data_IF_115504301177
#
_entry.id   IF_115504301177
#
_cell.length_a   1.000
_cell.length_b   1.000
_cell.length_c   1.000
_cell.angle_alpha   90.00
_cell.angle_beta   90.00
_cell.angle_gamma   90.00
#
_symmetry.space_group_name_H-M   'P 1'
#
loop_
_entity.id
_entity.type
_entity.pdbx_description
1 polymer ?
#
# COMPACT_ATOMS: atom_id res chain seq x y z
N UNK A 1 -27.69 -15.93 7.61
CA UNK A 1 -27.48 -14.76 6.58
C UNK A 1 -26.47 -14.82 5.66
N UNK A 2 -25.95 -15.43 4.93
CA UNK A 2 -24.59 -15.71 4.18
C UNK A 2 -24.84 -14.33 3.29
N UNK A 3 -23.54 -13.56 3.97
CA UNK A 3 -23.57 -12.26 3.02
C UNK A 3 -22.55 -13.24 1.70
N UNK A 4 -22.58 -13.29 0.60
CA UNK A 4 -22.00 -13.28 -0.06
C UNK A 4 -21.33 -12.52 -0.82
N UNK A 5 -20.21 -12.10 -0.25
CA UNK A 5 -19.10 -10.75 -0.82
C UNK A 5 -19.07 -11.30 -2.15
N UNK A 6 -19.91 -10.22 -3.15
CA UNK A 6 -19.40 -9.91 -4.77
C UNK A 6 -17.72 -10.35 -4.53
N UNK A 7 -17.17 -11.25 -5.17
CA UNK A 7 -15.52 -11.50 -4.96
C UNK A 7 -14.97 -9.94 -5.75
N UNK A 8 -16.04 -8.97 -6.57
CA UNK A 8 -15.87 -8.16 -7.37
C UNK A 8 -15.98 -6.66 -6.88
N UNK A 9 -16.44 -6.80 -5.65
CA UNK A 9 -16.65 -5.52 -5.37
C UNK A 9 -15.56 -5.00 -4.84
N UNK A 10 -15.06 -3.85 -5.76
CA UNK A 10 -14.33 -2.96 -5.05
C UNK A 10 -14.69 -2.00 -3.99
N UNK A 11 -13.71 -2.33 -3.27
CA UNK A 11 -13.41 -2.21 -1.76
C UNK A 11 -12.92 -0.23 -1.64
N UNK A 12 -14.39 0.05 -1.70
CA UNK A 12 -13.76 1.97 -0.94
C UNK A 12 -14.19 2.01 0.01
N UNK A 13 -13.59 3.15 0.59
CA UNK A 13 -13.66 3.35 2.03
C UNK A 13 -13.53 5.26 2.45
N UNK A 14 -14.21 5.67 2.86
CA UNK A 14 -14.40 7.18 3.08
C UNK A 14 -13.05 7.68 3.96
N UNK A 15 -13.01 8.66 3.94
CA UNK A 15 -11.59 8.80 4.77
C UNK A 15 -12.26 10.26 5.17
N UNK A 16 -12.29 10.46 6.60
CA UNK A 16 -12.51 11.16 8.09
C UNK A 16 -11.93 13.02 7.07
N UNK A 17 -12.39 13.86 7.12
CA UNK A 17 -11.87 15.09 6.87
C UNK A 17 -10.69 15.61 7.93
N UNK A 18 -11.04 15.02 9.50
CA UNK A 18 -10.29 15.32 10.20
C UNK A 18 -9.08 14.06 10.18
N UNK A 19 -8.66 13.18 9.50
CA UNK A 19 -7.60 12.23 9.46
C UNK A 19 -7.08 13.43 8.01
N UNK A 20 -7.49 13.51 7.15
CA UNK A 20 -6.58 14.24 6.02
C UNK A 20 -5.86 15.38 6.82
N UNK A 21 -6.46 16.51 7.37
CA UNK A 21 -6.09 17.61 8.04
C UNK A 21 -4.93 16.97 8.89
N UNK A 22 -5.22 16.08 9.68
CA UNK A 22 -3.65 15.65 10.58
C UNK A 22 -2.37 14.78 9.66
N UNK A 23 -2.87 14.37 8.71
CA UNK A 23 -2.09 13.94 7.70
C UNK A 23 -1.24 14.95 6.78
N UNK A 24 -2.31 16.11 6.47
CA UNK A 24 -1.26 17.22 5.72
C UNK A 24 -0.59 17.96 6.75
N UNK A 25 -0.54 18.11 7.89
CA UNK A 25 -0.36 18.55 9.31
C UNK A 25 1.49 17.87 9.40
N UNK A 26 1.06 16.76 9.50
CA UNK A 26 2.39 15.97 9.84
C UNK A 26 3.00 16.35 9.04
N UNK A 27 2.77 15.67 7.22
CA UNK A 27 3.39 15.80 6.40
C UNK A 27 4.68 17.42 6.06
N UNK A 28 3.98 19.01 6.60
CA UNK A 28 4.19 19.73 6.49
C UNK A 28 6.37 19.78 7.38
N UNK A 29 6.41 18.77 7.99
CA UNK A 29 7.65 18.61 8.67
C UNK A 29 8.51 18.28 7.39
N UNK A 30 7.96 17.45 6.22
CA UNK A 30 8.94 17.08 5.62
C UNK A 30 9.94 18.38 4.74
N UNK A 31 11.37 17.97 4.28
CA UNK A 31 12.07 18.84 3.81
C UNK A 31 12.50 19.40 2.78
N UNK A 32 11.02 19.19 2.03
CA UNK A 32 10.56 19.72 0.66
C UNK A 32 9.70 19.88 0.28
N UNK A 33 8.82 20.58 -1.21
CA UNK A 33 6.92 20.41 -1.40
C UNK A 33 6.76 19.00 -1.94
N UNK A 34 7.61 18.45 -2.76
CA UNK A 34 7.68 17.32 -3.25
C UNK A 34 7.85 15.81 -2.00
N UNK A 35 8.65 16.25 -1.04
CA UNK A 35 8.64 15.05 -0.24
C UNK A 35 7.16 15.70 0.66
N UNK A 36 6.92 16.94 1.00
CA UNK A 36 5.81 16.79 1.64
C UNK A 36 4.41 16.31 1.26
N UNK A 37 4.36 16.37 -0.39
CA UNK A 37 3.28 15.86 -1.11
C UNK A 37 3.05 14.11 -0.93
N UNK A 38 4.32 13.67 -1.11
CA UNK A 38 4.45 11.98 -0.74
C UNK A 38 4.33 11.56 0.31
N UNK A 39 4.88 12.46 1.25
CA UNK A 39 4.83 11.31 2.75
C UNK A 39 3.38 11.85 2.98
N UNK A 40 2.17 12.94 2.47
CA UNK A 40 1.00 13.08 2.90
C UNK A 40 0.37 12.01 2.40
N UNK A 41 0.85 11.81 1.08
CA UNK A 41 0.02 10.29 0.05
C UNK A 41 0.00 9.42 0.94
N UNK A 42 1.43 9.18 1.61
CA UNK A 42 2.00 8.14 2.48
C UNK A 42 1.07 7.74 3.63
N UNK A 43 0.71 8.92 4.25
CA UNK A 43 0.59 8.83 5.59
C UNK A 43 -1.10 8.28 5.63
N UNK A 44 -1.83 9.40 4.61
CA UNK A 44 -3.35 8.98 4.53
C UNK A 44 -3.87 7.64 4.17
N UNK A 45 -2.97 7.33 3.26
CA UNK A 45 -2.94 5.94 2.52
C UNK A 45 -3.52 4.82 3.52
N UNK A 46 -1.74 4.83 4.71
CA UNK A 46 -1.72 4.26 5.55
C UNK A 46 -2.95 4.42 6.92
N UNK A 47 -3.02 5.24 6.95
CA UNK A 47 -4.02 5.72 8.51
C UNK A 47 -5.39 5.40 7.73
N UNK A 48 -6.10 5.65 6.43
CA UNK A 48 -7.11 5.21 6.13
C UNK A 48 -7.79 3.76 6.06
N UNK A 49 -6.16 2.90 5.35
CA UNK A 49 -6.56 1.31 5.48
C UNK A 49 -5.99 0.61 7.07
N UNK A 50 -5.24 1.00 7.43
CA UNK A 50 -5.05 0.47 8.52
C UNK A 50 -6.19 0.02 9.35
N UNK A 51 -7.04 0.14 9.54
CA UNK A 51 -8.16 -0.16 10.36
C UNK A 51 -9.17 -1.04 9.65
N UNK A 52 -9.23 -0.83 8.42
CA UNK A 52 -9.91 -2.27 7.40
C UNK A 52 -8.60 -3.29 7.67
N UNK A 53 -7.20 -2.98 7.06
CA UNK A 53 -6.18 -4.17 7.32
C UNK A 53 -6.39 -4.89 8.81
N UNK A 54 -6.87 -4.16 9.95
CA UNK A 54 -6.68 -5.03 11.51
C UNK A 54 -8.29 -5.39 11.92
N UNK A 55 -9.20 -4.60 10.90
CA UNK A 55 -10.37 -5.73 10.98
C UNK A 55 -10.11 -7.44 10.23
N UNK A 56 -9.50 -7.22 9.05
CA UNK A 56 -9.25 -8.76 8.52
C UNK A 56 -7.73 -9.59 9.19
N UNK A 57 -7.32 -8.85 9.80
CA UNK A 57 -5.82 -9.13 9.82
C UNK A 57 -5.37 -8.95 11.22
N UNK A 58 -5.91 -8.77 12.24
CA UNK A 58 -5.42 -8.22 13.61
C UNK A 58 -4.45 -8.10 14.03
N UNK A 59 -3.29 -8.74 13.88
CA UNK A 59 -1.90 -8.85 13.72
C UNK A 59 -1.62 -7.55 12.57
N UNK A 60 -2.05 -6.76 12.01
CA UNK A 60 -1.37 -5.79 10.82
C UNK A 60 -1.06 -4.64 11.60
N UNK A 61 0.34 -3.89 11.24
CA UNK A 61 0.88 -2.98 12.44
C UNK A 61 1.51 -1.82 11.15
N UNK A 62 1.71 -0.91 11.32
CA UNK A 62 2.46 0.03 10.89
C UNK A 62 3.63 0.31 11.95
N UNK A 63 4.94 0.15 11.46
CA UNK A 63 6.02 0.14 11.45
C UNK A 63 6.56 1.77 11.74
N UNK A 64 7.05 1.91 12.97
CA UNK A 64 7.88 3.82 13.21
C UNK A 64 8.43 4.34 11.65
N UNK A 65 7.77 5.18 11.47
CA UNK A 65 8.56 5.94 10.53
C UNK A 65 10.42 6.17 10.58
N UNK A 66 10.49 6.16 11.85
CA UNK A 66 12.28 6.03 12.37
C UNK A 66 12.98 4.91 11.21
N UNK A 67 12.07 4.11 10.75
CA UNK A 67 12.69 2.37 10.30
C UNK A 67 12.78 2.75 8.75
N UNK A 68 12.42 3.82 8.13
CA UNK A 68 12.29 4.18 6.76
C UNK A 68 12.27 5.46 6.94
N UNK A 69 13.69 5.74 6.98
CA UNK A 69 13.93 7.50 7.36
C UNK A 69 13.94 8.22 5.80
N UNK A 70 13.59 7.52 4.64
CA UNK A 70 13.53 8.39 3.49
C UNK A 70 12.24 7.95 2.80
N UNK A 71 11.35 7.88 3.94
CA UNK A 71 10.11 6.93 3.21
C UNK A 71 9.09 8.62 2.87
N UNK A 72 9.48 9.47 3.16
CA UNK A 72 9.12 11.14 2.96
C UNK A 72 9.47 11.37 1.01
N UNK A 73 10.24 10.51 0.44
CA UNK A 73 10.75 10.96 -0.77
C UNK A 73 10.67 9.45 -1.96
N UNK A 74 10.10 8.75 -1.60
CA UNK A 74 9.37 7.71 -1.97
C UNK A 74 8.14 6.78 -1.86
N UNK A 75 7.34 6.84 -2.69
CA UNK A 75 5.75 6.88 -2.79
C UNK A 75 5.50 5.20 -2.39
N UNK A 76 4.93 5.11 -1.37
CA UNK A 76 4.54 3.79 -1.04
C UNK A 76 4.62 3.92 1.01
N UNK A 77 4.14 2.96 1.21
CA UNK A 77 4.31 2.86 2.39
C UNK A 77 3.56 1.41 3.19
N UNK A 78 4.56 1.06 4.20
CA UNK A 78 4.89 -0.27 4.56
C UNK A 78 3.55 -1.05 5.55
N UNK A 79 2.70 -1.85 5.27
CA UNK A 79 2.17 -2.19 6.96
C UNK A 79 2.83 -3.56 6.94
N UNK A 80 2.81 -4.30 8.14
CA UNK A 80 3.21 -5.78 8.19
C UNK A 80 2.05 -6.67 8.64
N UNK A 81 2.17 -7.41 8.24
CA UNK A 81 0.82 -8.38 8.17
C UNK A 81 1.54 -9.94 8.44
N UNK A 82 1.35 -10.49 9.61
CA UNK A 82 2.00 -11.86 10.32
C UNK A 82 3.48 -11.74 9.74
N UNK A 83 4.42 -10.95 9.62
CA UNK A 83 5.71 -11.08 9.94
C UNK A 83 5.59 -10.88 7.86
N UNK A 84 5.27 -10.35 7.20
CA UNK A 84 4.99 -10.11 5.62
C UNK A 84 4.78 -8.69 5.61
N UNK A 85 5.58 -8.05 4.86
CA UNK A 85 5.74 -6.11 4.52
C UNK A 85 4.47 -6.54 3.25
N UNK A 86 3.76 -5.93 3.34
CA UNK A 86 2.42 -5.47 2.63
C UNK A 86 3.04 -3.60 2.11
N UNK A 87 3.26 -3.45 0.91
CA UNK A 87 3.52 -1.95 0.84
C UNK A 87 2.31 -1.31 0.24
N UNK A 88 1.83 -0.47 0.76
CA UNK A 88 0.81 0.37 -0.35
C UNK A 88 1.08 1.33 -0.95
N UNK A 89 0.79 1.09 -2.10
CA UNK A 89 1.46 2.08 -2.98
C UNK A 89 0.45 3.01 -3.55
N UNK A 90 -0.15 4.51 -3.03
CA UNK A 90 -0.84 5.32 -3.46
C UNK A 90 -0.95 5.85 -5.07
N UNK A 91 -1.92 5.77 -5.62
CA UNK A 91 -1.97 6.42 -6.87
C UNK A 91 -3.02 7.44 -6.98
N UNK A 92 -3.01 8.79 -7.75
CA UNK A 92 -3.84 9.68 -7.87
C UNK A 92 -4.65 9.75 -9.21
N UNK A 93 -3.78 9.27 -9.70
CA UNK A 93 -4.37 8.93 -11.56
C UNK A 93 -5.90 8.47 -11.60
N UNK A 94 -6.76 8.50 -12.13
CA UNK A 94 -7.69 7.69 -12.62
C UNK A 94 -7.60 7.31 -13.37
N UNK A 95 -7.32 7.23 -14.43
CA UNK A 95 -6.23 6.12 -15.85
C UNK A 95 -4.96 5.85 -15.56
N UNK A 96 -5.47 4.21 -14.69
CA UNK A 96 -4.55 3.61 -14.20
C UNK A 96 -4.32 2.32 -15.28
N UNK A 97 -4.16 2.02 -16.22
CA UNK A 97 -3.99 0.82 -17.13
C UNK A 97 -2.70 0.53 -16.43
N UNK A 98 -2.16 1.10 -15.87
CA UNK A 98 -0.49 0.46 -15.01
C UNK A 98 -0.35 0.60 -13.33
N UNK A 99 0.18 -0.30 -12.87
CA UNK A 99 0.55 0.41 -11.65
C UNK A 99 1.90 0.48 -11.43
N UNK A 100 2.49 1.02 -11.01
CA UNK A 100 3.74 1.47 -11.11
C UNK A 100 4.60 1.36 -9.29
N UNK A 101 5.68 0.17 -9.37
CA UNK A 101 6.42 0.71 -7.55
C UNK A 101 7.56 0.98 -7.65
N UNK A 102 8.32 2.40 -7.20
CA UNK A 102 9.23 2.58 -6.62
C UNK A 102 10.25 1.51 -6.33
N UNK A 103 11.50 1.35 -7.31
CA UNK A 103 12.48 0.75 -7.03
C UNK A 103 13.12 0.16 -5.93
N UNK A 104 13.29 1.29 -4.71
CA UNK A 104 13.47 1.28 -3.65
C UNK A 104 12.79 0.13 -2.46
N UNK A 105 11.09 -0.22 -2.74
CA UNK A 105 10.36 -0.63 -2.50
C UNK A 105 10.43 -2.71 -2.89
N UNK A 106 11.20 -2.52 -3.63
CA UNK A 106 11.72 -3.97 -4.50
C UNK A 106 12.96 -4.51 -4.79
N UNK A 107 13.63 -3.54 -4.94
CA UNK A 107 15.62 -3.76 -4.93
C UNK A 107 16.43 -3.81 -3.75
N UNK A 108 15.86 -2.70 -2.88
CA UNK A 108 16.55 -2.26 -1.72
C UNK A 108 15.77 -3.71 -0.79
N UNK A 109 16.77 -4.53 -0.06
CA UNK A 109 17.06 -6.03 0.87
C UNK A 109 16.28 -5.05 2.09
N UNK A 110 16.58 -4.15 2.49
CA UNK A 110 16.07 -3.67 3.91
C UNK A 110 14.61 -3.31 3.55
N UNK A 111 14.16 -2.70 2.72
CA UNK A 111 12.36 -2.26 2.24
C UNK A 111 11.81 -3.30 1.63
N UNK A 112 12.62 -4.11 1.11
CA UNK A 112 11.79 -5.01 -0.05
C UNK A 112 10.35 -5.52 0.56
N UNK A 113 9.22 -5.39 -0.24
CA UNK A 113 8.04 -6.02 -0.26
C UNK A 113 7.75 -7.24 -0.24
N UNK A 114 6.79 -7.94 0.59
CA UNK A 114 6.30 -9.48 0.08
C UNK A 114 5.54 -9.23 -0.72
N UNK A 115 4.26 -8.04 -0.48
CA UNK A 115 3.18 -7.20 -1.55
C UNK A 115 3.20 -6.20 -1.96
N UNK A 116 2.50 -5.87 -3.10
CA UNK A 116 2.21 -4.46 -2.97
C UNK A 116 0.81 -4.33 -3.60
N UNK A 117 0.40 -3.39 -3.09
CA UNK A 117 -0.95 -3.12 -2.81
C UNK A 117 -1.51 -2.04 -3.85
N UNK A 118 -1.95 -2.00 -5.20
CA UNK A 118 -2.06 -0.61 -5.44
C UNK A 118 -3.55 0.11 -4.78
N UNK A 119 -3.40 1.21 -4.43
CA UNK A 119 -4.43 2.29 -3.74
C UNK A 119 -4.70 3.32 -4.22
N UNK A 120 -5.93 3.46 -4.83
CA UNK A 120 -6.09 5.23 -5.52
C UNK A 120 -6.97 5.77 -4.46
N UNK A 121 -6.44 6.95 -4.39
CA UNK A 121 -6.90 8.32 -3.61
C UNK A 121 -7.67 8.94 -4.70
N UNK A 122 -8.78 9.12 -4.36
CA UNK A 122 -9.84 10.16 -5.30
C UNK A 122 -9.23 12.02 -5.57
N UNK A 123 -9.65 12.69 -6.41
CA UNK A 123 -8.97 13.91 -6.57
C UNK A 123 -9.38 14.79 -5.20
N UNK A 124 -10.09 14.64 -4.12
CA UNK A 124 -10.62 15.62 -3.26
C UNK A 124 -9.87 15.16 -1.90
N UNK A 125 -9.11 13.72 -2.63
CA UNK A 125 -8.68 13.44 -0.87
C UNK A 125 -10.26 12.28 -0.34
N UNK A 126 -11.15 12.53 -0.39
CA UNK A 126 -12.43 11.92 -0.03
C UNK A 126 -12.72 10.57 0.56
N UNK A 127 -11.84 10.06 -0.41
CA UNK A 127 -12.20 8.35 -0.40
C UNK A 127 -10.73 7.81 -0.77
N UNK A 128 -10.79 6.56 -0.67
CA UNK A 128 -9.62 5.76 -1.10
C UNK A 128 -9.83 4.05 -1.28
N UNK A 129 -9.53 3.53 -2.84
CA UNK A 129 -9.91 2.30 -3.36
C UNK A 129 -8.67 1.76 -3.56
N UNK A 130 -8.77 0.19 -3.07
CA UNK A 130 -8.16 -1.00 -3.43
C UNK A 130 -8.09 -1.52 -4.56
N UNK A 131 -7.43 -1.29 -5.71
CA UNK A 131 -7.43 -2.05 -7.09
C UNK A 131 -7.46 -3.46 -7.08
N UNK A 132 -6.67 -3.79 -5.99
CA UNK A 132 -5.77 -4.89 -5.76
C UNK A 132 -4.18 -5.23 -5.36
N UNK A 133 -4.07 -6.11 -5.22
CA UNK A 133 -2.49 -6.76 -5.03
C UNK A 133 -1.48 -7.31 -6.11
N UNK A 134 0.01 -7.32 -6.02
CA UNK A 134 1.21 -8.22 -6.56
C UNK A 134 1.75 -8.50 -5.54
N UNK A 135 2.78 -10.10 -5.87
CA UNK A 135 3.42 -10.33 -4.79
C UNK A 135 5.00 -9.52 -5.44
N UNK A 136 6.12 -9.66 -4.82
CA UNK A 136 7.31 -9.17 -5.28
C UNK A 136 7.73 -10.22 -6.48
N UNK A 137 7.24 -11.06 -6.35
CA UNK A 137 7.91 -12.17 -7.24
C UNK A 137 7.24 -12.29 -8.95
N UNK A 138 6.28 -11.69 -8.78
CA UNK A 138 5.39 -11.48 -9.69
C UNK A 138 5.40 -10.55 -10.74
N UNK A 139 5.83 -8.98 -9.72
CA UNK A 139 6.47 -7.91 -10.34
C UNK A 139 7.82 -7.90 -10.93
N UNK A 140 8.53 -8.85 -10.38
CA UNK A 140 9.88 -8.90 -10.97
C UNK A 140 9.87 -9.83 -12.40
N UNK A 141 9.16 -10.51 -12.67
CA UNK A 141 8.87 -11.53 -13.97
C UNK A 141 7.82 -10.81 -14.59
N UNK A 142 7.12 -10.08 -14.49
CA UNK A 142 5.76 -9.78 -15.22
C UNK A 142 6.16 -8.19 -15.23
N UNK A 143 6.85 -7.60 -14.75
CA UNK A 143 6.75 -6.15 -14.03
C UNK A 143 7.74 -5.29 -15.80
N UNK A 144 7.52 -4.50 -15.87
CA UNK A 144 8.71 -3.49 -16.55
C UNK A 144 9.27 -2.58 -15.82
N UNK A 145 10.39 -2.89 -16.19
CA UNK A 145 11.58 -1.79 -15.13
C UNK A 145 11.71 -0.26 -16.33
N UNK A 146 11.10 0.75 -15.49
CA UNK A 146 11.63 1.92 -16.25
C UNK A 146 12.78 2.60 -15.48
N UNK A 147 13.85 2.69 -16.50
CA UNK A 147 15.00 3.67 -15.88
C UNK A 147 14.72 4.69 -15.09
N UNK A 148 13.58 5.65 -15.91
CA UNK A 148 13.38 7.73 -16.61
C UNK A 148 12.53 7.44 -14.22
N UNK A 149 11.58 6.80 -14.46
CA UNK A 149 11.13 6.77 -13.50
C UNK A 149 11.72 5.46 -11.80
N UNK A 150 12.56 5.22 -12.42
CA UNK A 150 13.23 3.94 -11.34
C UNK A 150 11.73 3.36 -10.49
N UNK A 151 11.16 2.87 -11.38
CA UNK A 151 10.09 1.77 -11.17
C UNK A 151 9.63 0.60 -12.09
N UNK A 152 8.98 -0.04 -10.95
CA UNK A 152 8.52 -1.19 -11.76
C UNK A 152 7.07 -0.84 -12.38
N UNK A 153 6.50 -1.28 -13.78
CA UNK A 153 5.54 -1.03 -14.14
C UNK A 153 4.72 -2.58 -13.91
N UNK A 154 3.37 -2.29 -14.00
CA UNK A 154 2.74 -3.93 -14.27
C UNK A 154 1.20 -3.47 -14.48
N UNK A 155 0.62 -3.90 -15.68
CA UNK A 155 -0.73 -3.69 -15.99
C UNK A 155 -1.53 -3.87 -14.93
N UNK A 156 -3.05 -3.15 -14.59
CA UNK A 156 -3.89 -3.55 -13.82
C UNK A 156 -4.40 -4.90 -13.49
N UNK A 157 -4.46 -5.20 -15.03
CA UNK A 157 -5.06 -6.52 -14.97
C UNK A 157 -4.48 -7.55 -14.97
N UNK A 158 -3.24 -7.28 -14.24
CA UNK A 158 -2.50 -8.55 -13.71
C UNK A 158 -2.68 -8.62 -12.14
N UNK A 159 -3.29 -7.33 -11.48
CA UNK A 159 -3.84 -7.56 -10.14
C UNK A 159 -4.10 -8.83 -9.87
N UNK A 160 -4.29 -9.01 -8.54
CA UNK A 160 -5.18 -9.72 -7.85
C UNK A 160 -6.06 -9.16 -7.72
N UNK A 161 -7.20 -9.53 -7.55
CA UNK A 161 -8.38 -8.43 -7.39
C UNK A 161 -9.15 -9.46 -5.60
N UNK A 162 -8.88 -10.94 -5.89
CA UNK A 162 -9.54 -11.27 -4.19
C UNK A 162 -8.64 -10.83 -3.25
N UNK A 163 -8.69 -10.17 -2.64
CA UNK A 163 -7.91 -9.47 -1.30
C UNK A 163 -8.14 -11.17 0.01
N UNK A 164 -9.24 -11.75 -0.38
CA UNK A 164 -9.26 -12.78 0.77
C UNK A 164 -8.13 -13.87 0.71
N UNK A 165 -6.96 -13.84 -0.54
CA UNK A 165 -5.88 -14.60 -0.45
C UNK A 165 -5.09 -13.92 0.03
N UNK A 166 -4.69 -13.09 0.45
CA UNK A 166 -3.60 -12.24 1.55
C UNK A 166 -3.98 -12.43 2.90
N UNK A 167 -4.82 -13.02 3.10
CA UNK A 167 -5.51 -13.44 4.38
C UNK A 167 -5.52 -14.77 5.33
N UNK A 168 -5.62 -15.60 3.65
CA UNK A 168 -5.68 -16.89 4.06
C UNK A 168 -3.74 -17.25 3.80
N UNK A 169 -3.03 -16.71 3.11
CA UNK A 169 -1.30 -16.96 3.31
C UNK A 169 -1.38 -16.90 4.52
N UNK A 170 -1.73 -15.79 5.36
CA UNK A 170 -0.63 -15.44 6.90
C UNK A 170 -2.05 -16.14 8.02
N UNK A 171 -2.96 -16.70 7.53
CA UNK A 171 -3.14 -18.15 8.27
C UNK A 171 -2.44 -19.57 8.53
N UNK A 172 -1.82 -19.64 7.14
CA UNK A 172 -0.89 -20.85 6.40
C UNK A 172 0.46 -20.70 7.44
N UNK A 173 1.06 -19.56 8.00
CA UNK A 173 2.25 -19.40 8.20
C UNK A 173 1.64 -18.96 9.80
N UNK A 174 1.55 -19.26 11.29
CA UNK A 174 1.62 -18.71 12.93
C UNK A 174 2.92 -19.10 12.91
N UNK A 175 3.95 -19.22 12.38
CA UNK A 175 5.29 -19.57 12.97
C UNK A 175 5.82 -18.14 13.17
N UNK A 176 5.96 -18.34 14.30
CA UNK A 176 7.10 -17.65 15.40
C UNK A 176 6.66 -16.20 15.94
N UNK A 177 5.98 -16.11 16.62
CA UNK A 177 5.79 -15.28 17.68
C UNK A 177 6.00 -16.28 19.09
N UNK A 178 7.23 -17.09 19.43
CA UNK A 178 7.28 -17.68 20.56
C UNK A 178 8.77 -17.39 20.47
N UNK A 179 9.91 -16.66 20.97
CA UNK A 179 11.22 -16.76 22.45
C UNK A 179 11.43 -15.14 22.13
#
# INVERSE_FOLDING_TARGET
>A
MSFTLDPFAELWLDIDPDLQQQCWEHAQSATSPRGHWTWYLNQLCQAALLPWLQAEAPTAIAPSASDYPLVELVLGTVVILGGKRLILVPNMTLDTSEFSVPQEWVDLPAWAGDYFMAVQIDSDDSTVRVWGYTTHRQLKTQGQYDRRDRAYGLTAQHLVTDLSALWVVQQLNPQEVTQ
#
